data_IF_323257474402
#
_entry.id   IF_323257474402
#
_cell.length_a   1.000
_cell.length_b   1.000
_cell.length_c   1.000
_cell.angle_alpha   90.00
_cell.angle_beta   90.00
_cell.angle_gamma   90.00
#
_symmetry.space_group_name_H-M   'P 1'
#
loop_
_entity.id
_entity.type
_entity.pdbx_description
1 polymer ?
#
# COMPACT_ATOMS: atom_id res chain seq x y z
N UNK A 1 -13.47 4.33 -2.27
CA UNK A 1 -14.73 3.75 -3.29
C UNK A 1 -14.29 4.53 -5.16
N UNK A 2 -14.78 6.15 -4.77
CA UNK A 2 -15.05 6.18 -6.41
C UNK A 2 -13.28 6.66 -7.15
N UNK A 3 -12.70 6.82 -6.01
CA UNK A 3 -10.86 6.98 -6.37
C UNK A 3 -10.23 5.41 -6.89
N UNK A 4 -11.12 4.67 -5.63
CA UNK A 4 -10.15 3.25 -6.60
C UNK A 4 -10.50 2.91 -7.74
N UNK A 5 -12.01 3.18 -7.77
CA UNK A 5 -12.52 2.78 -9.06
C UNK A 5 -12.16 3.80 -10.42
N UNK A 6 -11.88 5.43 -10.31
CA UNK A 6 -11.17 5.64 -10.84
C UNK A 6 -9.64 5.82 -11.73
N UNK A 7 -9.28 5.00 -10.22
CA UNK A 7 -7.56 4.31 -10.79
C UNK A 7 -7.39 2.81 -11.38
N UNK A 8 -8.66 2.65 -12.11
CA UNK A 8 -9.41 0.96 -12.44
C UNK A 8 -9.52 -0.16 -11.31
N UNK A 9 -9.56 0.16 -10.28
CA UNK A 9 -9.56 -1.17 -9.48
C UNK A 9 -11.13 -1.37 -9.75
N UNK A 10 -11.37 -3.12 -9.87
CA UNK A 10 -12.38 -3.64 -10.16
C UNK A 10 -13.36 -4.33 -9.28
N UNK A 11 -14.18 -5.50 -8.99
CA UNK A 11 -14.53 -5.69 -8.28
C UNK A 11 -13.79 -7.32 -8.33
N UNK A 12 -13.36 -7.92 -6.99
CA UNK A 12 -12.39 -8.83 -7.15
C UNK A 12 -11.04 -8.75 -7.34
N UNK A 13 -10.43 -7.32 -7.41
CA UNK A 13 -9.10 -6.63 -7.37
C UNK A 13 -8.42 -6.90 -5.95
N UNK A 14 -7.41 -7.32 -5.67
CA UNK A 14 -6.38 -6.91 -4.45
C UNK A 14 -5.83 -5.62 -4.24
N UNK A 15 -6.60 -4.75 -3.03
CA UNK A 15 -5.53 -3.45 -2.84
C UNK A 15 -5.04 -3.97 -1.27
N UNK A 16 -3.90 -3.33 -1.14
CA UNK A 16 -2.99 -3.40 0.14
C UNK A 16 -3.51 -2.39 0.95
N UNK A 17 -3.55 -2.77 2.28
CA UNK A 17 -3.42 -1.37 2.84
C UNK A 17 -2.52 -1.44 3.67
N UNK A 18 -1.43 -0.73 3.88
CA UNK A 18 -0.01 -0.65 4.38
C UNK A 18 -0.49 0.94 5.35
N UNK A 19 -0.61 1.32 6.54
CA UNK A 19 -1.23 2.26 6.75
C UNK A 19 -0.81 1.69 8.89
N UNK A 20 -0.49 2.71 9.38
CA UNK A 20 -1.29 2.28 10.87
C UNK A 20 -1.94 2.32 11.46
N UNK A 21 -2.72 1.64 12.56
CA UNK A 21 -3.87 2.00 12.86
C UNK A 21 -4.84 2.92 13.38
N UNK A 22 -5.18 3.32 13.01
CA UNK A 22 -6.12 4.54 13.05
C UNK A 22 -7.13 4.59 11.95
N UNK A 23 -8.07 5.67 12.08
CA UNK A 23 -9.61 6.10 11.30
C UNK A 23 -9.26 5.91 9.73
N UNK A 24 -7.84 6.55 9.06
CA UNK A 24 -7.77 6.20 7.97
C UNK A 24 -7.66 4.93 7.50
N UNK A 25 -7.49 4.09 8.32
CA UNK A 25 -7.31 2.87 7.96
C UNK A 25 -8.64 1.90 8.17
N UNK A 26 -9.46 2.26 8.49
CA UNK A 26 -10.60 1.60 8.48
C UNK A 26 -11.91 1.86 7.42
N UNK A 27 -11.34 3.64 7.34
CA UNK A 27 -11.98 4.03 6.09
C UNK A 27 -11.60 3.34 5.18
N UNK A 28 -10.20 3.09 4.53
CA UNK A 28 -9.42 2.98 3.27
C UNK A 28 -9.93 1.26 3.17
N UNK A 29 -10.12 0.61 4.21
CA UNK A 29 -10.56 -1.09 3.78
C UNK A 29 -12.09 -0.55 3.64
N UNK A 30 -12.95 0.22 4.41
CA UNK A 30 -14.69 0.13 4.04
C UNK A 30 -14.25 0.73 2.54
N UNK A 31 -13.78 1.62 2.37
CA UNK A 31 -13.63 2.10 0.66
C UNK A 31 -13.45 0.75 -0.26
N UNK A 32 -12.17 0.19 0.00
CA UNK A 32 -12.00 -1.21 -0.55
C UNK A 32 -13.04 -1.88 -1.15
N UNK A 33 -14.01 -2.24 0.38
CA UNK A 33 -15.24 -3.09 0.10
C UNK A 33 -16.52 -2.80 -0.71
N UNK A 34 -16.42 -1.54 -0.44
CA UNK A 34 -17.18 -0.61 -1.06
C UNK A 34 -17.11 -0.58 -2.56
N UNK A 35 -15.87 -0.77 -3.17
CA UNK A 35 -15.71 -0.68 -4.80
C UNK A 35 -16.15 -2.49 -4.97
N UNK A 36 -15.94 -3.21 -3.89
CA UNK A 36 -16.10 -4.92 -4.61
C UNK A 36 -15.16 -5.45 -4.32
N UNK A 37 -13.76 -4.52 -4.01
CA UNK A 37 -12.38 -4.99 -3.91
C UNK A 37 -12.21 -5.61 -2.64
N UNK A 38 -11.00 -6.95 -2.92
CA UNK A 38 -10.94 -7.17 -1.54
C UNK A 38 -9.22 -6.78 -0.77
N UNK A 39 -9.29 -6.58 0.10
CA UNK A 39 -8.42 -5.83 1.13
C UNK A 39 -7.46 -6.59 1.73
N UNK A 40 -5.97 -6.98 1.64
CA UNK A 40 -5.11 -7.60 2.10
C UNK A 40 -3.99 -6.58 2.94
N UNK A 41 -4.47 -6.53 4.41
CA UNK A 41 -3.65 -5.63 5.61
C UNK A 41 -2.10 -6.31 5.69
N UNK A 42 -0.79 -5.45 5.21
CA UNK A 42 0.22 -5.02 5.17
C UNK A 42 0.83 -4.53 5.87
N UNK A 43 1.05 -4.71 7.40
CA UNK A 43 1.76 -4.23 8.30
C UNK A 43 2.94 -3.13 7.91
N UNK A 44 2.75 -1.67 7.77
CA UNK A 44 4.34 -1.20 7.57
C UNK A 44 5.32 -0.98 8.27
N UNK A 45 5.33 -2.11 9.18
CA UNK A 45 6.57 -2.03 10.12
C UNK A 45 7.65 -3.26 10.02
N UNK A 46 6.51 -4.20 8.73
CA UNK A 46 7.48 -5.49 8.73
C UNK A 46 8.15 -4.80 7.58
N UNK A 47 9.59 -5.82 7.70
CA UNK A 47 10.81 -5.58 6.65
C UNK A 47 9.85 -5.63 5.19
N UNK A 48 10.50 -4.76 4.31
CA UNK A 48 10.13 -4.35 2.74
C UNK A 48 10.26 -6.10 2.45
N UNK A 49 10.97 -6.58 2.20
CA UNK A 49 11.23 -7.41 1.55
C UNK A 49 10.03 -8.82 2.39
N UNK A 50 9.35 -8.92 3.21
CA UNK A 50 8.28 -9.58 3.13
C UNK A 50 7.04 -8.85 2.81
N UNK A 51 6.77 -7.40 3.26
CA UNK A 51 5.89 -6.50 2.20
C UNK A 51 5.75 -7.15 0.62
N UNK A 52 6.24 -7.02 -0.07
CA UNK A 52 6.90 -7.68 -1.18
C UNK A 52 6.13 -9.00 -1.81
N UNK A 53 6.88 -10.08 -0.69
CA UNK A 53 6.98 -11.39 -0.54
C UNK A 53 4.46 -11.38 -0.23
N UNK A 54 4.41 -10.82 0.14
CA UNK A 54 2.59 -10.55 0.03
C UNK A 54 2.12 -9.84 -0.95
N UNK A 55 2.28 -9.00 -1.05
CA UNK A 55 2.07 -8.03 -2.57
C UNK A 55 1.97 -8.83 -3.70
N UNK A 56 3.45 -9.38 -4.07
CA UNK A 56 3.07 -10.59 -5.10
C UNK A 56 2.02 -11.51 -4.62
N UNK A 57 2.15 -12.59 -3.82
CA UNK A 57 2.16 -13.36 -3.34
C UNK A 57 0.14 -13.19 -3.50
N UNK A 58 -0.24 -12.55 -3.24
CA UNK A 58 -1.57 -11.60 -3.27
C UNK A 58 -2.36 -10.96 -4.71
N UNK A 59 -1.47 -10.75 -5.80
CA UNK A 59 -1.70 -10.23 -6.77
C UNK A 59 -2.17 -8.72 -6.81
N UNK A 60 -1.37 -8.31 -5.26
CA UNK A 60 -1.86 -6.33 -5.15
C UNK A 60 -2.10 -5.75 -6.41
N UNK A 61 -3.31 -5.27 -6.89
CA UNK A 61 -3.16 -4.08 -7.78
C UNK A 61 -2.26 -2.58 -7.52
N UNK A 62 -3.06 -2.51 -5.99
CA UNK A 62 -2.16 -1.17 -5.82
C UNK A 62 -2.62 -1.39 -4.26
N UNK A 63 -1.57 -0.40 -3.71
CA UNK A 63 -1.26 0.28 -1.93
C UNK A 63 -1.96 0.84 -1.67
N UNK A 64 -2.74 0.96 -0.69
CA UNK A 64 -3.18 2.46 -0.07
C UNK A 64 -1.90 2.83 1.14
N UNK A 65 -1.74 3.64 1.63
CA UNK A 65 -0.50 4.54 2.02
C UNK A 65 -1.04 5.32 3.15
N UNK A 66 -0.79 5.67 4.23
CA UNK A 66 -0.60 7.16 4.68
C UNK A 66 0.26 7.99 4.12
N UNK A 67 0.06 9.24 3.68
CA UNK A 67 0.15 10.40 3.21
C UNK A 67 1.76 10.54 3.54
N UNK A 68 1.81 10.15 5.17
CA UNK A 68 3.45 10.68 5.74
C UNK A 68 4.26 9.35 5.51
N UNK A 69 3.62 8.77 4.83
CA UNK A 69 4.53 7.11 4.39
C UNK A 69 4.90 7.47 2.93
N UNK A 70 6.50 7.76 2.88
CA UNK A 70 7.71 7.77 1.62
C UNK A 70 6.87 6.13 0.80
N UNK A 71 6.36 7.14 -0.51
CA UNK A 71 6.00 5.97 -1.32
C UNK A 71 7.74 5.08 -1.77
N UNK A 72 7.06 3.71 -1.66
CA UNK A 72 7.58 2.54 -1.93
C UNK A 72 8.47 2.46 -3.25
N UNK A 73 7.88 3.16 -3.73
CA UNK A 73 8.47 3.33 -5.45
C UNK A 73 9.82 4.41 -5.07
N UNK A 74 9.14 5.18 -3.98
CA UNK A 74 11.01 6.26 -4.12
C UNK A 74 11.66 5.62 -2.76
N UNK A 75 11.82 4.60 -2.43
CA UNK A 75 13.14 4.05 -0.98
C UNK A 75 14.42 3.56 -2.29
N UNK A 76 13.91 3.05 -3.34
CA UNK A 76 15.45 2.80 -4.33
C UNK A 76 15.67 4.42 -4.36
N UNK A 77 14.81 5.84 -4.64
CA UNK A 77 15.61 7.00 -4.08
C UNK A 77 16.34 7.46 -2.64
N UNK A 78 15.52 7.56 -1.86
CA UNK A 78 16.06 6.96 -0.26
C UNK A 78 16.96 6.42 0.15
N UNK A 79 17.08 5.27 -0.80
CA UNK A 79 18.54 4.26 0.23
C UNK A 79 19.67 5.08 -0.95
N UNK A 80 19.70 5.61 -2.18
CA UNK A 80 20.36 6.55 -3.17
C UNK A 80 21.00 7.39 -2.23
N UNK A 81 20.07 8.52 -1.95
CA UNK A 81 20.46 9.75 -0.56
C UNK A 81 21.05 9.26 0.57
N UNK A 82 20.67 8.27 0.96
CA UNK A 82 21.29 7.53 2.34
C UNK A 82 22.75 7.68 1.85
N UNK A 83 23.38 6.77 0.76
CA UNK A 83 24.40 6.19 0.46
C UNK A 83 25.24 7.09 0.27
N UNK A 84 24.72 8.35 -0.61
CA UNK A 84 25.61 9.38 -1.16
C UNK A 84 25.59 10.33 0.17
N UNK A 85 25.31 10.21 0.94
CA UNK A 85 25.60 10.87 2.42
C UNK A 85 26.55 10.64 3.08
N UNK A 86 27.01 9.38 2.81
CA UNK A 86 27.81 8.47 4.07
C UNK A 86 29.26 8.27 2.81
N UNK A 87 29.39 8.78 1.55
CA UNK A 87 30.49 8.70 1.03
C UNK A 87 31.16 10.00 0.40
#
# INVERSE_FOLDING_TARGET
AGCLQALGVEAGDTVAVSMPKDIGQIVSVLGILKAGAIYVPVPPDQPLARRIGIYKGAGVKCVLTSADEPDEHDIDKALTWQQAIRS
#
